data_IF_349512356648
#
_entry.id   IF_349512356648
#
_cell.length_a   1.000
_cell.length_b   1.000
_cell.length_c   1.000
_cell.angle_alpha   90.00
_cell.angle_beta   90.00
_cell.angle_gamma   90.00
#
_symmetry.space_group_name_H-M   'P 1'
#
loop_
_entity.id
_entity.type
_entity.pdbx_description
1 polymer ?
#
# COMPACT_ATOMS: atom_id res chain seq x y z
N UNK A 1 -24.81 -3.41 6.43
CA UNK A 1 -24.43 -3.21 4.75
C UNK A 1 -24.24 -1.78 4.90
N UNK A 2 -23.62 -0.63 4.65
CA UNK A 2 -23.31 0.53 4.81
C UNK A 2 -24.52 1.21 3.27
N UNK A 3 -25.14 2.04 3.46
CA UNK A 3 -26.17 2.89 2.49
C UNK A 3 -25.24 3.93 1.59
N UNK A 4 -25.70 3.00 0.35
CA UNK A 4 -24.38 3.50 -1.35
C UNK A 4 -25.55 4.85 -1.10
N UNK A 5 -24.78 6.21 -1.43
CA UNK A 5 -25.63 7.47 -1.66
C UNK A 5 -24.90 7.84 -2.91
N UNK A 6 -25.75 8.74 -3.78
CA UNK A 6 -25.67 9.46 -5.00
C UNK A 6 -25.34 10.63 -4.86
N UNK A 7 -23.70 11.07 -5.17
CA UNK A 7 -23.58 12.74 -5.08
C UNK A 7 -23.03 12.66 -6.17
N UNK A 8 -23.71 13.52 -7.13
CA UNK A 8 -23.42 14.09 -9.03
C UNK A 8 -23.65 12.62 -9.32
N UNK A 9 -24.21 11.71 -9.24
CA UNK A 9 -24.11 10.46 -10.06
C UNK A 9 -23.23 9.58 -9.72
N UNK A 10 -22.13 10.02 -8.97
CA UNK A 10 -21.32 8.83 -8.46
C UNK A 10 -21.71 7.81 -7.22
N UNK A 11 -21.95 7.26 -6.53
CA UNK A 11 -22.01 5.91 -5.86
C UNK A 11 -20.76 6.02 -4.83
N UNK A 12 -20.85 6.51 -3.81
CA UNK A 12 -20.29 6.94 -2.05
C UNK A 12 -20.71 6.25 -1.34
N UNK A 13 -19.94 5.93 -0.12
CA UNK A 13 -20.30 5.39 0.81
C UNK A 13 -19.58 6.13 1.77
N UNK A 14 -20.38 7.04 2.99
CA UNK A 14 -19.75 7.73 4.29
C UNK A 14 -18.98 6.72 5.46
N UNK A 15 -17.76 6.75 5.49
CA UNK A 15 -17.14 6.36 6.78
C UNK A 15 -16.78 7.32 7.74
N UNK A 16 -17.30 6.88 9.22
CA UNK A 16 -16.69 7.85 10.20
C UNK A 16 -15.37 7.74 10.50
N UNK A 17 -14.30 8.45 10.79
CA UNK A 17 -12.56 8.18 11.09
C UNK A 17 -12.86 7.28 12.17
N UNK A 18 -13.85 6.90 12.68
CA UNK A 18 -13.20 5.60 14.03
C UNK A 18 -13.11 4.40 13.03
N UNK A 19 -14.65 3.93 12.57
CA UNK A 19 -14.55 3.38 11.20
C UNK A 19 -13.38 2.89 10.55
N UNK A 20 -12.78 3.91 9.78
CA UNK A 20 -11.29 4.21 9.12
C UNK A 20 -10.40 3.74 9.88
N UNK A 21 -10.13 3.83 11.15
CA UNK A 21 -9.09 3.11 11.77
C UNK A 21 -9.17 1.75 12.08
N UNK A 22 -10.42 1.92 12.98
CA UNK A 22 -10.50 0.42 12.51
C UNK A 22 -10.46 -0.94 11.93
N UNK A 23 -10.93 -0.29 10.48
CA UNK A 23 -10.64 -1.04 9.30
C UNK A 23 -9.03 -1.11 8.77
N UNK A 24 -8.27 0.01 9.09
CA UNK A 24 -6.99 -0.16 8.63
C UNK A 24 -6.32 -0.64 9.59
N UNK A 25 -6.97 -1.02 11.12
CA UNK A 25 -6.09 -1.99 12.25
C UNK A 25 -6.17 -3.34 11.54
N UNK A 26 -7.81 -3.46 11.22
CA UNK A 26 -8.05 -5.26 10.97
C UNK A 26 -7.50 -5.88 10.05
N UNK A 27 -7.27 -4.74 8.92
CA UNK A 27 -6.74 -4.95 7.44
C UNK A 27 -5.20 -5.20 7.45
N UNK A 28 -4.38 -4.39 8.44
CA UNK A 28 -3.19 -4.34 9.00
C UNK A 28 -2.59 -3.32 7.71
N UNK A 29 -3.45 -2.19 7.44
CA UNK A 29 -2.64 -0.96 6.43
C UNK A 29 -2.39 -0.12 7.30
N UNK A 30 -1.82 -0.23 8.63
CA UNK A 30 -1.23 1.32 9.32
C UNK A 30 -0.15 1.60 8.63
N UNK A 31 0.95 0.63 7.82
CA UNK A 31 1.91 0.79 7.16
C UNK A 31 2.15 0.25 6.41
N UNK A 32 0.91 0.69 5.40
CA UNK A 32 0.79 0.26 3.80
C UNK A 32 1.35 0.98 2.85
N UNK A 33 2.19 1.08 1.85
CA UNK A 33 2.31 2.11 0.74
C UNK A 33 2.54 1.62 -0.66
N UNK A 34 1.71 2.87 -1.41
CA UNK A 34 1.67 2.05 -2.70
C UNK A 34 2.92 2.72 -3.34
N UNK A 35 3.15 1.88 -4.20
CA UNK A 35 4.40 2.16 -5.16
C UNK A 35 3.54 1.76 -6.59
N UNK A 36 4.27 3.09 -7.37
CA UNK A 36 3.99 2.78 -8.85
C UNK A 36 5.06 2.52 -9.35
N UNK A 37 5.07 1.43 -10.42
CA UNK A 37 6.12 0.68 -11.22
C UNK A 37 6.16 1.80 -12.61
N UNK A 38 7.37 2.04 -13.36
CA UNK A 38 7.37 3.23 -14.76
C UNK A 38 7.19 2.05 -15.00
N UNK A 39 7.17 0.74 -15.47
CA UNK A 39 6.95 -0.08 -16.16
C UNK A 39 5.82 -1.09 -15.93
N UNK A 40 4.89 -1.90 -16.67
CA UNK A 40 4.46 -3.36 -16.40
C UNK A 40 5.55 -4.37 -15.84
N UNK A 41 4.96 -4.74 -14.59
CA UNK A 41 5.99 -5.38 -14.33
C UNK A 41 5.53 -7.04 -13.84
N UNK A 42 6.25 -7.74 -14.47
CA UNK A 42 5.24 -9.32 -14.51
C UNK A 42 5.77 -10.52 -13.75
N UNK A 43 6.45 -10.16 -12.91
CA UNK A 43 7.11 -11.07 -11.62
C UNK A 43 7.21 -10.48 -10.46
N UNK A 44 5.98 -11.13 -9.90
CA UNK A 44 5.76 -10.41 -8.21
C UNK A 44 6.80 -10.98 -7.40
N UNK A 45 7.51 -12.28 -7.60
CA UNK A 45 8.54 -12.83 -6.76
C UNK A 45 9.88 -12.10 -6.70
N UNK A 46 10.18 -11.44 -8.11
CA UNK A 46 11.20 -10.77 -8.46
C UNK A 46 11.19 -9.66 -7.66
N UNK A 47 10.11 -8.99 -7.80
CA UNK A 47 9.66 -7.71 -6.60
C UNK A 47 9.72 -7.77 -5.54
N UNK A 48 9.09 -8.99 -4.73
CA UNK A 48 9.52 -9.39 -3.35
C UNK A 48 10.66 -9.82 -2.99
N UNK A 49 11.23 -10.06 -3.82
CA UNK A 49 13.15 -10.19 -2.94
C UNK A 49 14.07 -8.86 -3.48
N UNK A 50 13.54 -8.12 -4.62
CA UNK A 50 14.42 -6.97 -4.93
C UNK A 50 14.25 -5.87 -3.69
N UNK A 51 12.97 -5.39 -3.76
CA UNK A 51 12.54 -4.17 -2.55
C UNK A 51 12.44 -3.96 -1.49
N UNK A 52 12.96 -5.17 -0.62
CA UNK A 52 13.51 -5.38 0.53
C UNK A 52 14.84 -4.89 0.71
N UNK A 53 15.85 -5.37 0.01
CA UNK A 53 16.91 -5.20 -0.01
C UNK A 53 17.36 -3.65 -0.90
N UNK A 54 16.33 -3.11 -1.93
CA UNK A 54 16.85 -1.79 -2.76
C UNK A 54 16.53 -0.69 -1.93
N UNK A 55 15.23 -1.02 -0.97
CA UNK A 55 14.43 0.00 -0.20
C UNK A 55 15.48 -0.10 1.54
N UNK A 56 16.69 -0.86 1.89
CA UNK A 56 16.94 -1.57 2.99
C UNK A 56 15.94 -1.54 4.08
N UNK A 57 14.96 -2.38 3.87
CA UNK A 57 14.09 -2.58 4.92
C UNK A 57 14.55 -3.49 6.09
N UNK A 58 14.50 -3.34 7.22
CA UNK A 58 14.66 -4.06 8.22
C UNK A 58 13.71 -4.75 9.05
N UNK A 59 12.37 -4.30 8.47
CA UNK A 59 11.62 -5.52 9.16
C UNK A 59 11.12 -6.06 7.60
N UNK A 60 10.30 -7.22 8.24
CA UNK A 60 9.13 -8.10 7.23
C UNK A 60 8.60 -7.05 6.38
N UNK A 61 8.02 -7.23 5.01
CA UNK A 61 7.16 -6.82 4.38
C UNK A 61 6.07 -7.90 3.60
N UNK A 62 5.05 -7.56 3.27
CA UNK A 62 4.21 -8.17 2.27
C UNK A 62 4.01 -7.54 0.71
N UNK A 63 4.69 -7.70 -0.20
CA UNK A 63 4.12 -7.05 -1.33
C UNK A 63 3.16 -7.65 -2.30
N UNK A 64 2.39 -7.13 -2.59
CA UNK A 64 1.52 -7.65 -3.63
C UNK A 64 0.98 -6.56 -4.86
N UNK A 65 0.37 -7.07 -5.95
CA UNK A 65 0.01 -6.08 -6.95
C UNK A 65 -1.29 -5.13 -6.81
N UNK A 66 -1.65 -4.24 -6.75
CA UNK A 66 -2.18 -3.73 -6.71
C UNK A 66 -3.18 -2.86 -8.49
N UNK A 67 -3.28 -3.80 -9.60
CA UNK A 67 -3.55 -3.58 -10.90
C UNK A 67 -2.23 -3.74 -11.50
N UNK A 68 -2.31 -2.96 -13.02
CA UNK A 68 -0.99 -3.71 -13.82
C UNK A 68 0.39 -2.60 -13.31
N UNK A 69 0.21 -1.95 -12.81
CA UNK A 69 1.62 -1.03 -12.41
C UNK A 69 1.48 -0.29 -11.18
N UNK A 70 0.66 -1.16 -10.11
CA UNK A 70 0.80 -0.60 -8.36
C UNK A 70 0.77 -1.81 -7.71
N UNK A 71 1.86 -1.08 -6.85
CA UNK A 71 1.85 -2.57 -5.93
C UNK A 71 1.85 -1.74 -4.31
N UNK A 72 1.05 -2.87 -3.73
CA UNK A 72 0.77 -2.59 -2.41
C UNK A 72 1.91 -3.17 -1.55
N UNK A 73 2.29 -2.57 -0.81
CA UNK A 73 3.39 -2.74 0.46
C UNK A 73 2.92 -2.65 1.86
N UNK A 74 2.94 -3.69 2.38
CA UNK A 74 2.84 -3.68 3.82
C UNK A 74 4.00 -4.10 4.49
N UNK A 75 4.44 -2.78 5.53
CA UNK A 75 5.35 -2.97 6.40
C UNK A 75 5.33 -3.07 7.50
N UNK A 76 5.93 -4.11 8.68
CA UNK A 76 5.93 -4.20 9.42
C UNK A 76 6.32 -3.46 10.62
N UNK A 77 6.99 -2.43 9.97
CA UNK A 77 8.24 -1.40 11.38
C UNK A 77 7.82 0.45 10.37
N UNK A 78 7.80 1.34 11.93
CA UNK A 78 7.39 2.18 11.48
C UNK A 78 8.57 3.14 10.77
N UNK A 79 9.37 2.36 11.67
CA UNK A 79 10.87 3.19 10.29
C UNK A 79 10.63 2.55 9.27
N UNK A 80 11.21 1.95 8.57
CA UNK A 80 10.37 0.83 8.01
C UNK A 80 9.41 2.42 6.48
N UNK A 81 8.40 2.62 7.67
CA UNK A 81 7.53 3.13 6.50
C UNK A 81 8.05 4.72 6.28
N UNK A 82 8.94 5.22 7.01
CA UNK A 82 8.83 6.31 7.34
C UNK A 82 10.20 6.51 6.14
N UNK A 83 11.12 6.07 6.28
CA UNK A 83 12.62 5.64 5.73
C UNK A 83 11.48 5.55 3.98
N UNK A 84 10.73 4.74 3.54
CA UNK A 84 10.04 4.58 2.37
C UNK A 84 9.27 5.48 1.87
N UNK A 85 8.11 6.39 2.08
CA UNK A 85 7.91 7.72 2.11
C UNK A 85 8.82 8.86 2.10
N UNK A 86 9.53 8.88 2.50
CA UNK A 86 10.63 9.98 2.75
C UNK A 86 11.63 9.91 1.55
N UNK A 87 12.13 9.22 0.84
CA UNK A 87 12.90 8.76 -0.22
C UNK A 87 11.72 9.02 -1.31
N UNK A 88 10.71 8.67 -2.04
CA UNK A 88 9.37 9.25 -2.54
C UNK A 88 9.88 8.41 -4.02
N UNK A 89 11.12 8.06 -4.32
CA UNK A 89 11.49 7.38 -5.15
C UNK A 89 12.46 5.99 -5.40
N UNK A 90 12.79 5.52 -5.49
CA UNK A 90 13.53 3.97 -5.90
C UNK A 90 13.79 3.18 -7.07
N UNK A 91 15.53 3.02 -7.55
CA UNK A 91 15.74 2.46 -8.60
C UNK A 91 15.80 0.95 -8.30
N UNK A 92 15.35 0.30 -8.81
CA UNK A 92 14.66 -0.93 -8.65
C UNK A 92 14.91 -2.09 -10.33
#
# INVERSE_FOLDING_TARGET
MKEITYVEGIPQVEWTEQEVIKITHIEKLQFAVIGTLSYEWTDLEELRRIIPQQCDLKGDCQIGLLGSKHILIRLTKQEDYVNMISKGAFYI
#
